data_IF_813782811646
#
_entry.id   IF_813782811646
#
_cell.length_a   1.000
_cell.length_b   1.000
_cell.length_c   1.000
_cell.angle_alpha   90.00
_cell.angle_beta   90.00
_cell.angle_gamma   90.00
#
_symmetry.space_group_name_H-M   'P 1'
#
loop_
_entity.id
_entity.type
_entity.pdbx_description
1 polymer ?
#
# COMPACT_ATOMS: atom_id res chain seq x y z
N UNK A 1 -23.35 22.20 -20.77
CA UNK A 1 -23.33 21.88 -19.54
C UNK A 1 -22.04 21.22 -19.57
N UNK A 2 -21.29 21.33 -19.09
CA UNK A 2 -20.04 20.94 -18.84
C UNK A 2 -20.05 19.13 -18.48
N UNK A 3 -19.73 18.19 -18.67
CA UNK A 3 -20.13 16.78 -18.44
C UNK A 3 -19.67 16.51 -16.91
N UNK A 4 -20.82 16.06 -15.72
CA UNK A 4 -20.42 16.01 -14.91
C UNK A 4 -19.00 15.03 -14.66
N UNK A 5 -18.41 15.64 -13.88
CA UNK A 5 -17.07 14.16 -13.82
C UNK A 5 -17.15 13.31 -12.93
N UNK A 6 -17.18 12.04 -13.82
CA UNK A 6 -18.00 10.59 -13.06
C UNK A 6 -16.55 10.41 -12.21
N UNK A 7 -17.01 10.13 -11.44
CA UNK A 7 -16.74 9.23 -9.84
C UNK A 7 -17.16 7.67 -10.18
N UNK A 8 -15.78 7.01 -10.46
CA UNK A 8 -16.23 5.50 -10.25
C UNK A 8 -15.91 4.94 -8.81
N UNK A 9 -16.23 4.48 -8.35
CA UNK A 9 -16.13 3.61 -7.00
C UNK A 9 -14.96 2.35 -7.48
N UNK A 10 -13.87 2.10 -7.06
CA UNK A 10 -13.12 1.06 -7.14
C UNK A 10 -12.77 0.32 -5.60
N UNK A 11 -12.55 -1.15 -5.68
CA UNK A 11 -12.11 -2.29 -4.57
C UNK A 11 -10.59 -2.24 -4.99
N UNK A 12 -9.82 -1.63 -4.64
CA UNK A 12 -8.33 -2.20 -4.39
C UNK A 12 -7.87 -2.99 -3.75
N UNK A 13 -6.72 -3.96 -4.63
CA UNK A 13 -6.69 -5.33 -3.48
C UNK A 13 -7.61 -6.26 -3.41
N UNK A 14 -8.28 -6.22 -3.85
CA UNK A 14 -9.62 -6.95 -3.27
C UNK A 14 -9.35 -8.55 -3.49
N UNK A 15 -9.75 -9.19 -2.26
CA UNK A 15 -9.56 -10.12 -1.97
C UNK A 15 -10.83 -11.33 -1.73
N UNK A 16 -11.58 -11.24 -3.20
CA UNK A 16 -13.22 -11.66 -3.41
C UNK A 16 -13.96 -10.67 -2.95
N UNK A 17 -15.35 -10.71 -2.90
CA UNK A 17 -16.56 -9.90 -2.80
C UNK A 17 -16.53 -9.26 -1.24
N UNK A 18 -16.60 -8.05 -1.16
CA UNK A 18 -16.54 -7.23 0.12
C UNK A 18 -15.08 -6.83 0.53
N UNK A 19 -14.00 -7.18 0.22
CA UNK A 19 -12.55 -7.29 0.08
C UNK A 19 -12.11 -6.33 -0.43
N UNK A 20 -10.62 -5.42 0.17
CA UNK A 20 -10.32 -5.07 -0.67
C UNK A 20 -9.91 -2.99 0.21
N UNK A 21 -9.50 -2.54 -0.51
CA UNK A 21 -9.38 -0.84 -0.34
C UNK A 21 -10.47 -0.18 -0.94
N UNK A 22 -11.65 0.75 -0.35
CA UNK A 22 -12.19 1.42 -1.27
C UNK A 22 -11.40 2.78 -2.31
N UNK A 23 -11.63 3.05 -3.02
CA UNK A 23 -11.01 4.54 -3.90
C UNK A 23 -11.48 5.10 -4.89
N UNK A 24 -12.22 6.14 -4.38
CA UNK A 24 -13.34 7.23 -5.31
C UNK A 24 -12.37 7.51 -6.69
N UNK A 25 -12.36 7.22 -7.92
CA UNK A 25 -11.46 7.72 -8.89
C UNK A 25 -12.38 8.52 -9.80
N UNK A 26 -11.67 9.66 -10.28
CA UNK A 26 -12.10 10.71 -11.75
C UNK A 26 -10.77 10.80 -12.29
N UNK A 27 -11.24 9.70 -13.28
CA UNK A 27 -10.27 9.79 -14.70
C UNK A 27 -9.81 10.62 -15.50
N UNK A 28 -10.77 11.52 -15.28
CA UNK A 28 -11.05 12.84 -16.32
C UNK A 28 -11.10 14.29 -15.14
N UNK A 29 -9.93 14.66 -14.45
CA UNK A 29 -10.39 15.81 -13.65
C UNK A 29 -9.67 16.78 -14.02
N UNK A 30 -9.64 17.10 -15.20
CA UNK A 30 -9.11 18.10 -15.91
C UNK A 30 -10.35 19.55 -15.84
N UNK A 31 -9.62 20.60 -15.25
CA UNK A 31 -10.63 21.55 -14.78
C UNK A 31 -11.13 21.44 -13.23
N UNK A 32 -10.98 20.74 -12.75
CA UNK A 32 -11.18 20.12 -11.18
C UNK A 32 -10.92 20.93 -10.89
N UNK A 33 -11.25 22.54 -9.97
CA UNK A 33 -10.71 23.01 -8.57
C UNK A 33 -10.15 22.07 -7.47
N UNK A 34 -8.84 22.01 -6.35
CA UNK A 34 -8.80 21.56 -5.24
C UNK A 34 -9.94 21.20 -4.27
N UNK A 35 -11.16 22.37 -4.16
CA UNK A 35 -12.05 22.60 -3.62
C UNK A 35 -12.88 21.14 -3.95
N UNK A 36 -12.78 21.09 -5.35
CA UNK A 36 -13.86 20.11 -6.04
C UNK A 36 -13.74 18.62 -5.71
N UNK A 37 -12.19 18.57 -5.68
CA UNK A 37 -11.45 17.52 -5.81
C UNK A 37 -11.78 17.12 -4.21
N UNK A 38 -11.54 17.57 -3.08
CA UNK A 38 -11.57 17.32 -1.39
C UNK A 38 -13.47 17.33 -1.67
N UNK A 39 -14.04 18.01 -2.22
CA UNK A 39 -15.66 17.77 -1.71
C UNK A 39 -15.64 16.13 -2.40
N UNK A 40 -15.69 15.47 -3.06
CA UNK A 40 -15.33 14.27 -3.60
C UNK A 40 -14.78 13.19 -2.34
N UNK A 41 -13.25 13.31 -2.50
CA UNK A 41 -12.72 12.76 -0.73
C UNK A 41 -13.87 12.89 0.48
N UNK A 42 -14.52 14.10 1.27
CA UNK A 42 -15.24 14.25 1.99
C UNK A 42 -16.76 13.50 1.69
N UNK A 43 -17.22 13.16 0.59
CA UNK A 43 -18.59 12.36 0.22
C UNK A 43 -18.53 11.51 0.31
N UNK A 44 -17.21 10.72 0.02
CA UNK A 44 -16.87 9.48 0.10
C UNK A 44 -16.28 8.83 1.40
N UNK A 45 -15.64 10.00 2.04
CA UNK A 45 -14.72 9.54 3.36
C UNK A 45 -13.68 8.38 3.26
N UNK A 46 -13.43 8.38 1.68
CA UNK A 46 -12.03 7.24 1.63
C UNK A 46 -11.11 8.32 1.14
N UNK A 47 -9.76 7.28 0.69
CA UNK A 47 -8.34 8.45 -0.26
C UNK A 47 -9.09 8.29 -1.42
N UNK A 48 -8.99 9.19 -2.37
CA UNK A 48 -9.44 9.97 -3.30
C UNK A 48 -8.35 9.98 -4.96
N UNK A 49 -8.40 9.47 -6.45
CA UNK A 49 -7.84 9.76 -6.76
C UNK A 49 -8.08 10.48 -8.43
N UNK A 50 -7.40 11.50 -8.54
CA UNK A 50 -7.91 12.09 -9.75
C UNK A 50 -7.08 12.33 -10.63
N UNK A 51 -7.38 11.51 -11.92
CA UNK A 51 -6.62 11.85 -13.26
C UNK A 51 -6.70 13.23 -13.82
N UNK A 52 -5.32 14.38 -14.06
CA UNK A 52 -4.91 14.89 -15.01
C UNK A 52 -4.29 14.94 -16.12
N UNK A 53 -4.64 15.78 -17.02
CA UNK A 53 -3.71 15.59 -18.27
C UNK A 53 -1.65 16.08 -17.59
N UNK A 54 -0.87 15.50 -18.26
CA UNK A 54 -0.03 15.99 -17.77
C UNK A 54 0.55 17.21 -18.00
N UNK A 55 1.43 18.14 -17.38
CA UNK A 55 2.02 19.63 -17.48
C UNK A 55 2.66 19.78 -18.97
N UNK A 56 2.46 20.96 -19.52
CA UNK A 56 2.96 21.10 -20.68
C UNK A 56 4.81 21.35 -20.19
N UNK A 57 5.26 19.98 -21.30
CA UNK A 57 6.66 19.81 -20.85
C UNK A 57 7.23 18.88 -20.33
N UNK A 58 6.38 17.93 -19.31
CA UNK A 58 6.70 16.84 -19.07
C UNK A 58 6.88 15.52 -19.69
N UNK A 59 7.83 14.60 -19.03
CA UNK A 59 8.19 13.40 -19.21
C UNK A 59 6.60 12.47 -19.09
N UNK A 60 6.09 12.66 -18.62
CA UNK A 60 4.98 11.75 -17.64
C UNK A 60 3.79 11.94 -18.72
N UNK A 61 3.17 10.80 -18.59
CA UNK A 61 1.60 10.40 -19.68
C UNK A 61 0.58 11.29 -19.03
N UNK A 62 0.57 11.16 -17.36
CA UNK A 62 -0.39 11.99 -16.44
C UNK A 62 0.23 12.59 -15.35
N UNK A 63 -0.76 13.29 -15.21
CA UNK A 63 -0.11 13.95 -13.46
C UNK A 63 -1.24 13.04 -12.74
N UNK A 64 -1.26 12.90 -11.19
CA UNK A 64 -2.10 12.11 -10.46
C UNK A 64 -2.22 13.02 -8.98
N UNK A 65 -3.34 13.34 -8.92
CA UNK A 65 -3.81 14.38 -7.40
C UNK A 65 -4.49 13.42 -6.51
N UNK A 66 -4.31 13.36 -5.31
CA UNK A 66 -4.68 12.57 -4.14
C UNK A 66 -5.50 13.60 -2.86
N UNK A 67 -6.49 12.65 -2.64
CA UNK A 67 -7.17 13.45 -1.60
C UNK A 67 -7.62 12.60 -0.56
N UNK A 68 -7.37 13.16 1.19
CA UNK A 68 -8.49 12.64 2.32
C UNK A 68 -9.63 13.51 2.20
N UNK A 69 -9.83 13.51 3.19
CA UNK A 69 -11.12 14.37 3.60
C UNK A 69 -10.99 15.96 3.97
N UNK A 70 -9.83 15.52 4.63
CA UNK A 70 -8.77 16.79 5.33
C UNK A 70 -7.78 17.43 4.66
N UNK A 71 -7.36 17.13 3.72
CA UNK A 71 -5.90 17.58 2.79
C UNK A 71 -5.73 16.58 1.73
N UNK A 72 -5.06 17.43 0.95
CA UNK A 72 -4.18 16.51 -0.28
C UNK A 72 -3.15 16.03 -0.01
N UNK A 73 -2.80 14.76 -0.12
CA UNK A 73 -1.47 13.74 -0.22
C UNK A 73 -0.83 14.09 -1.55
N UNK A 74 0.83 13.89 -0.96
CA UNK A 74 1.48 13.86 -1.94
C UNK A 74 1.88 13.05 -2.97
N UNK A 75 0.84 11.52 -2.26
CA UNK A 75 0.64 10.15 -2.92
C UNK A 75 -0.36 9.20 -2.40
N UNK A 76 -0.94 8.08 -3.32
CA UNK A 76 -1.55 7.22 -2.56
C UNK A 76 -1.45 6.04 -3.49
N UNK A 77 -0.95 4.87 -2.87
CA UNK A 77 -0.35 3.58 -3.33
C UNK A 77 -1.91 3.04 -4.27
N UNK A 78 -2.82 2.62 -3.57
CA UNK A 78 -4.05 1.51 -3.95
C UNK A 78 -4.76 2.75 -5.03
N UNK A 79 -4.76 4.02 -4.88
CA UNK A 79 -5.42 5.33 -5.36
C UNK A 79 -4.81 5.04 -7.01
N UNK A 80 -3.79 5.15 -7.13
CA UNK A 80 -2.64 5.43 -8.31
C UNK A 80 -2.75 3.55 -8.76
N UNK A 81 -2.87 2.74 -8.09
CA UNK A 81 -3.22 1.22 -8.77
C UNK A 81 -4.57 1.11 -9.15
N UNK A 82 -5.91 1.54 -8.97
CA UNK A 82 -7.03 2.07 -8.97
C UNK A 82 -7.20 2.73 -10.08
N UNK A 83 -6.14 3.78 -10.52
CA UNK A 83 -6.59 5.09 -11.61
C UNK A 83 -5.35 4.35 -12.97
N UNK A 84 -5.05 3.96 -12.25
CA UNK A 84 -4.22 2.93 -14.32
C UNK A 84 -5.21 1.99 -14.34
N UNK A 85 -5.66 0.86 -13.51
CA UNK A 85 -6.48 0.34 -13.72
C UNK A 85 -7.63 0.48 -14.65
N UNK A 86 -8.56 1.70 -14.09
CA UNK A 86 -9.64 2.33 -14.89
C UNK A 86 -9.04 3.27 -16.15
N UNK A 87 -8.37 3.86 -15.77
CA UNK A 87 -7.57 4.25 -17.43
C UNK A 87 -7.66 3.31 -18.48
N UNK A 88 -7.30 1.83 -18.13
CA UNK A 88 -6.98 0.42 -18.62
C UNK A 88 -8.45 0.49 -19.07
N UNK A 89 -9.29 0.03 -18.77
CA UNK A 89 -10.47 -0.58 -18.72
C UNK A 89 -11.40 0.70 -19.51
N UNK A 90 -11.01 1.64 -19.18
CA UNK A 90 -11.42 3.04 -20.53
C UNK A 90 -11.01 3.10 -21.95
N UNK A 91 -9.78 2.39 -22.21
CA UNK A 91 -8.89 2.16 -23.36
C UNK A 91 -8.19 3.56 -23.86
N UNK A 92 -7.92 4.43 -22.48
CA UNK A 92 -7.16 5.65 -22.34
C UNK A 92 -5.84 5.74 -22.20
N UNK A 93 -5.08 4.20 -22.10
CA UNK A 93 -3.63 3.66 -22.28
C UNK A 93 -3.10 3.70 -23.64
N UNK A 94 -2.04 4.51 -24.22
CA UNK A 94 -1.40 4.03 -25.31
C UNK A 94 -0.39 2.52 -25.42
N UNK A 95 0.20 2.45 -23.66
CA UNK A 95 0.90 1.11 -24.15
C UNK A 95 0.17 0.72 -22.25
N UNK A 96 1.70 -0.63 -22.30
CA UNK A 96 1.38 -1.61 -21.21
C UNK A 96 2.34 -0.52 -20.30
N UNK A 97 2.93 0.48 -20.88
CA UNK A 97 3.77 1.06 -19.20
C UNK A 97 3.56 2.76 -19.82
N UNK A 98 3.29 3.33 -18.22
CA UNK A 98 3.09 4.86 -18.13
C UNK A 98 4.21 5.20 -16.85
N UNK A 99 4.15 6.66 -17.46
CA UNK A 99 5.41 7.27 -16.21
C UNK A 99 3.84 7.92 -15.55
N UNK A 100 4.04 8.60 -14.46
CA UNK A 100 3.24 9.43 -13.54
C UNK A 100 3.21 10.27 -12.70
N UNK A 101 3.16 11.77 -13.13
CA UNK A 101 4.01 12.92 -12.35
C UNK A 101 2.95 12.79 -10.60
N UNK A 102 3.58 12.53 -9.68
CA UNK A 102 2.55 12.89 -8.42
C UNK A 102 3.25 14.00 -8.01
N UNK A 103 2.47 14.87 -7.02
CA UNK A 103 3.67 15.50 -5.75
C UNK A 103 4.89 14.95 -5.02
N UNK A 104 4.59 14.04 -4.89
CA UNK A 104 5.86 12.73 -4.41
C UNK A 104 7.42 12.43 -5.71
N UNK A 105 6.97 12.88 -6.45
CA UNK A 105 7.67 12.78 -7.79
C UNK A 105 7.33 11.64 -9.03
N UNK A 106 7.81 11.41 -10.14
CA UNK A 106 7.51 10.50 -11.00
C UNK A 106 7.27 9.02 -10.34
N UNK A 107 6.34 8.30 -10.91
CA UNK A 107 5.87 7.08 -10.48
C UNK A 107 5.96 6.31 -11.66
N UNK A 108 6.60 5.01 -11.81
CA UNK A 108 5.96 3.57 -12.99
C UNK A 108 5.07 3.52 -12.47
N UNK A 109 4.06 3.11 -13.62
CA UNK A 109 3.14 1.99 -13.62
C UNK A 109 3.48 0.99 -14.84
N UNK A 110 2.82 -0.32 -15.00
CA UNK A 110 3.27 -1.50 -15.82
C UNK A 110 1.52 -2.23 -15.70
N UNK A 111 1.11 -2.93 -16.76
CA UNK A 111 0.10 -3.28 -16.87
C UNK A 111 0.50 -4.87 -17.25
N UNK A 112 0.00 -5.57 -17.27
CA UNK A 112 0.35 -7.22 -17.19
C UNK A 112 -1.13 -7.88 -17.31
N UNK A 113 -1.48 -8.64 -18.65
CA UNK A 113 -2.46 -9.56 -19.22
C UNK A 113 -3.15 -8.74 -20.46
N UNK A 114 -3.73 -9.15 -21.17
CA UNK A 114 -4.52 -8.62 -22.63
C UNK A 114 -5.77 -8.54 -22.62
N UNK A 115 -6.81 -8.76 -21.54
CA UNK A 115 -8.11 -8.85 -21.11
C UNK A 115 -8.28 -7.56 -20.00
N UNK A 116 -9.18 -7.13 -20.73
CA UNK A 116 -10.01 -6.04 -19.48
C UNK A 116 -10.51 -6.70 -18.13
N UNK A 117 -10.63 -7.58 -18.23
CA UNK A 117 -10.94 -8.58 -17.06
C UNK A 117 -9.68 -8.86 -16.39
N UNK A 118 -8.32 -9.27 -17.38
CA UNK A 118 -7.58 -10.03 -16.43
C UNK A 118 -6.27 -8.88 -16.42
N UNK A 119 -6.34 -7.74 -16.54
CA UNK A 119 -4.61 -6.41 -16.48
C UNK A 119 -4.64 -6.81 -14.83
N UNK A 120 -3.47 -6.88 -14.69
CA UNK A 120 -2.83 -6.75 -13.48
C UNK A 120 -1.86 -5.78 -13.59
N UNK A 121 -2.51 -4.67 -12.38
CA UNK A 121 -1.42 -3.05 -12.36
C UNK A 121 -0.37 -3.08 -11.45
N UNK A 122 0.66 -2.81 -11.83
CA UNK A 122 1.74 -2.32 -10.58
C UNK A 122 2.61 -1.50 -10.50
N UNK A 123 2.43 -0.54 -10.06
CA UNK A 123 3.20 0.40 -9.39
C UNK A 123 4.65 0.44 -8.79
N UNK A 124 5.48 1.28 -9.55
CA UNK A 124 6.66 1.26 -8.44
C UNK A 124 7.30 2.37 -7.21
N UNK A 125 7.66 1.38 -6.33
CA UNK A 125 7.90 1.99 -5.22
C UNK A 125 9.60 2.02 -5.09
N UNK A 126 9.97 2.93 -4.18
CA UNK A 126 11.19 3.47 -4.17
C UNK A 126 12.35 2.15 -3.52
N UNK A 127 13.78 1.69 -3.37
CA UNK A 127 14.28 1.04 -2.84
C UNK A 127 14.00 0.99 -1.27
N UNK A 128 13.53 0.36 -0.39
CA UNK A 128 13.40 0.25 1.03
C UNK A 128 14.90 0.03 1.31
N UNK A 129 14.72 0.77 2.85
CA UNK A 129 15.45 0.77 4.20
C UNK A 129 14.88 -0.19 4.90
N UNK A 130 16.00 -0.96 5.78
CA UNK A 130 15.85 -1.48 7.16
C UNK A 130 16.37 -1.10 8.03
N UNK A 131 16.66 -0.89 9.16
CA UNK A 131 16.66 -0.06 10.57
C UNK A 131 16.64 -0.69 11.89
N UNK A 132 17.16 -0.79 12.36
CA UNK A 132 17.19 -1.37 14.00
C UNK A 132 15.59 -0.84 14.46
N UNK A 133 15.05 -0.89 15.56
CA UNK A 133 14.23 -0.47 16.01
C UNK A 133 14.96 0.41 17.15
N UNK A 134 14.10 1.81 17.27
CA UNK A 134 15.38 2.57 18.42
C UNK A 134 14.79 1.93 19.98
N UNK A 135 15.94 2.29 20.90
CA UNK A 135 15.96 1.84 21.88
C UNK A 135 15.19 0.20 22.05
N UNK A 136 16.03 -0.36 21.48
CA UNK A 136 15.29 -1.74 20.90
C UNK A 136 14.98 -2.37 22.38
N UNK A 137 15.14 -2.78 23.80
CA UNK A 137 14.60 -3.28 24.74
C UNK A 137 13.26 -2.52 24.94
N UNK A 138 13.45 -1.40 25.73
CA UNK A 138 11.81 -0.60 25.98
C UNK A 138 11.03 -0.41 24.58
N UNK A 139 11.64 0.15 23.56
CA UNK A 139 10.49 -0.09 22.26
C UNK A 139 9.70 -1.61 22.27
N UNK A 140 10.42 -2.53 22.47
CA UNK A 140 9.65 -4.07 22.13
C UNK A 140 8.97 -4.45 23.26
N UNK A 141 9.33 -3.71 24.53
CA UNK A 141 8.38 -4.12 25.57
C UNK A 141 7.01 -3.35 25.14
N UNK A 142 7.32 -1.70 24.92
CA UNK A 142 6.07 -1.37 25.01
C UNK A 142 5.20 -1.98 23.32
N UNK A 143 5.89 -2.13 22.72
CA UNK A 143 5.15 -2.81 21.71
C UNK A 143 4.47 -3.99 21.72
N UNK A 144 4.79 -4.75 22.64
CA UNK A 144 4.18 -6.12 23.11
C UNK A 144 2.87 -6.08 24.19
N UNK A 145 3.49 -4.83 25.05
CA UNK A 145 2.42 -3.92 25.45
C UNK A 145 0.73 -3.58 24.90
N UNK A 146 0.86 -2.29 24.11
CA UNK A 146 0.29 -2.01 23.32
C UNK A 146 -0.44 -3.19 22.10
N UNK A 147 0.19 -4.19 21.93
CA UNK A 147 -0.32 -5.32 21.12
C UNK A 147 -0.87 -6.36 21.89
N UNK A 148 -1.08 -6.23 23.25
CA UNK A 148 -1.58 -7.25 24.36
C UNK A 148 -1.36 -8.75 24.03
N UNK A 149 0.42 -8.86 23.85
CA UNK A 149 1.17 -10.37 23.55
C UNK A 149 1.82 -10.20 24.69
N UNK A 150 2.29 -11.86 24.44
CA UNK A 150 3.76 -11.37 25.23
C UNK A 150 4.93 -12.44 24.31
N UNK A 151 6.07 -12.54 24.75
CA UNK A 151 7.27 -13.05 24.01
C UNK A 151 6.94 -14.93 23.06
N UNK A 152 6.01 -15.81 23.53
CA UNK A 152 5.80 -16.94 23.31
C UNK A 152 5.00 -16.33 21.90
N UNK A 153 4.33 -15.52 21.53
CA UNK A 153 3.59 -15.12 20.29
C UNK A 153 4.26 -14.74 19.34
N UNK A 154 5.65 -14.44 19.21
CA UNK A 154 6.73 -13.50 18.33
C UNK A 154 6.85 -15.02 17.97
N UNK A 155 7.34 -14.44 16.42
CA UNK A 155 8.47 -15.68 15.75
C UNK A 155 10.19 -15.20 15.96
N UNK A 156 10.92 -16.04 15.87
CA UNK A 156 12.50 -15.62 16.12
C UNK A 156 12.79 -14.60 15.18
N UNK A 157 12.52 -13.79 15.07
CA UNK A 157 12.84 -12.57 14.21
C UNK A 157 13.10 -11.30 14.59
N UNK A 158 13.75 -10.39 14.47
CA UNK A 158 13.39 -9.08 14.73
C UNK A 158 12.35 -8.04 14.75
N UNK A 159 11.77 -7.23 16.04
CA UNK A 159 11.42 -6.15 15.13
C UNK A 159 12.48 -4.99 14.50
N UNK A 160 11.58 -4.55 13.72
CA UNK A 160 12.25 -3.61 12.90
C UNK A 160 11.90 -2.64 12.08
N UNK A 161 12.60 -1.37 12.04
CA UNK A 161 11.59 -0.32 10.98
C UNK A 161 11.70 -0.56 9.90
N UNK A 162 11.12 -0.47 8.70
CA UNK A 162 11.15 -0.58 7.41
C UNK A 162 10.42 0.39 6.99
N UNK A 163 11.24 1.38 5.73
CA UNK A 163 10.73 2.25 4.61
C UNK A 163 10.76 1.77 3.09
N UNK A 164 9.64 2.35 2.86
CA UNK A 164 10.14 2.50 1.18
C UNK A 164 9.57 4.29 0.90
N UNK A 165 8.67 4.40 1.52
CA UNK A 165 8.61 6.40 1.28
C UNK A 165 8.19 6.91 2.87
N UNK A 166 7.72 5.64 3.80
CA UNK A 166 6.54 5.97 5.30
C UNK A 166 7.76 4.55 5.96
N UNK A 167 7.55 5.38 6.83
CA UNK A 167 8.31 4.18 7.88
C UNK A 167 7.16 3.40 8.58
N UNK A 168 7.45 1.62 8.60
CA UNK A 168 6.78 0.98 9.05
C UNK A 168 7.27 0.18 9.85
N UNK A 169 6.68 0.16 11.55
CA UNK A 169 7.33 -0.91 12.54
C UNK A 169 6.93 -2.65 12.19
N UNK A 170 7.66 -3.37 11.48
CA UNK A 170 7.85 -4.50 11.22
C UNK A 170 7.50 -5.28 12.40
N UNK A 171 6.47 -5.69 13.08
CA UNK A 171 6.70 -7.06 13.94
C UNK A 171 5.72 -8.03 13.86
N UNK A 172 7.07 -9.36 13.72
CA UNK A 172 6.72 -10.62 13.59
C UNK A 172 5.98 -11.96 14.40
N UNK A 173 5.21 -12.31 13.92
CA UNK A 173 4.00 -13.47 14.71
C UNK A 173 4.35 -14.62 14.77
N UNK A 174 4.21 -15.45 15.72
CA UNK A 174 4.84 -16.89 15.66
C UNK A 174 3.59 -17.39 14.54
N UNK A 175 2.35 -17.29 13.94
CA UNK A 175 1.31 -17.37 13.35
C UNK A 175 0.67 -16.21 12.88
N UNK A 176 -0.57 -16.94 11.60
CA UNK A 176 -1.66 -16.24 11.39
C UNK A 176 -2.96 -15.95 12.54
N UNK A 177 -2.50 -17.21 13.25
CA UNK A 177 -4.04 -17.30 14.40
C UNK A 177 -3.25 -15.91 15.63
N UNK A 178 -2.32 -16.06 15.65
CA UNK A 178 -1.79 -14.96 16.76
C UNK A 178 -2.44 -13.65 16.10
N UNK A 179 -2.08 -12.94 14.84
CA UNK A 179 -2.06 -11.82 14.47
C UNK A 179 -3.57 -11.59 14.50
N UNK A 180 -4.43 -12.67 13.79
CA UNK A 180 -5.83 -12.62 13.87
C UNK A 180 -6.51 -12.14 15.02
N UNK A 181 -6.02 -12.85 16.20
CA UNK A 181 -6.50 -12.65 18.00
C UNK A 181 -5.41 -11.16 18.17
N UNK A 182 -4.99 -10.22 17.78
CA UNK A 182 -4.85 -8.87 18.30
C UNK A 182 -5.67 -8.45 18.48
N UNK A 183 -5.31 -7.76 19.54
CA UNK A 183 -6.46 -6.65 20.04
C UNK A 183 -6.21 -5.41 21.05
N UNK A 184 -5.09 -4.56 19.95
CA UNK A 184 -4.73 -3.33 20.45
C UNK A 184 -4.78 -2.60 21.26
N UNK A 185 -4.44 -1.91 22.32
CA UNK A 185 -4.82 -1.10 22.82
C UNK A 185 -4.78 0.57 22.02
N UNK A 186 -5.37 0.42 20.76
CA UNK A 186 -5.75 1.64 20.48
C UNK A 186 -5.16 3.36 20.43
N UNK A 187 -5.83 3.59 21.31
CA UNK A 187 -5.95 5.10 22.19
C UNK A 187 -4.00 4.66 22.62
N UNK A 188 -3.31 4.03 22.47
CA UNK A 188 -1.30 4.07 22.76
C UNK A 188 -0.81 3.90 21.61
N UNK A 189 -1.33 3.91 20.01
CA UNK A 189 -0.30 3.55 19.33
C UNK A 189 -0.15 4.73 18.59
N UNK A 190 -0.43 5.69 18.68
CA UNK A 190 -0.02 7.11 18.07
C UNK A 190 1.21 7.57 19.20
N UNK A 191 1.48 7.62 20.48
CA UNK A 191 2.40 7.87 20.82
C UNK A 191 3.46 6.87 21.00
N UNK A 192 3.16 5.16 21.03
CA UNK A 192 4.26 4.64 20.81
C UNK A 192 4.56 4.83 19.57
N UNK A 193 4.23 5.67 18.24
CA UNK A 193 4.49 5.76 16.65
C UNK A 193 5.72 6.81 16.73
N UNK A 194 5.13 7.80 17.75
CA UNK A 194 5.50 8.90 17.67
C UNK A 194 7.17 8.76 18.34
N UNK A 195 7.42 7.86 19.45
CA UNK A 195 8.56 7.30 20.16
C UNK A 195 9.31 7.00 19.23
N UNK A 196 8.91 5.41 18.45
CA UNK A 196 9.67 4.89 17.62
C UNK A 196 9.81 5.54 16.36
N UNK A 197 9.36 6.65 15.78
CA UNK A 197 9.53 7.17 14.46
C UNK A 197 8.97 6.49 13.57
N UNK A 198 7.70 6.10 13.85
CA UNK A 198 6.81 5.03 12.66
C UNK A 198 5.50 5.72 12.28
N UNK A 199 4.88 5.47 11.38
CA UNK A 199 3.45 5.63 10.65
C UNK A 199 2.87 4.65 10.72
N UNK A 200 3.30 3.83 11.46
CA UNK A 200 1.92 2.47 11.79
C UNK A 200 2.49 1.27 12.44
N UNK A 201 2.10 0.39 13.28
CA UNK A 201 2.48 -0.95 13.39
C UNK A 201 2.23 -1.70 12.38
N UNK A 202 3.05 -2.71 11.77
CA UNK A 202 2.81 -3.15 10.96
C UNK A 202 3.29 -4.95 11.08
N UNK A 203 2.01 -5.70 12.18
CA UNK A 203 2.50 -6.88 12.47
C UNK A 203 2.32 -7.89 11.61
N UNK A 204 2.64 -8.74 11.20
CA UNK A 204 3.18 -9.83 10.05
C UNK A 204 3.45 -11.35 10.78
N UNK A 205 2.70 -12.32 9.87
CA UNK A 205 2.77 -13.96 10.25
C UNK A 205 3.15 -14.26 8.94
N UNK A 206 3.93 -15.49 8.54
CA UNK A 206 4.16 -16.51 7.67
C UNK A 206 3.29 -17.40 7.51
N UNK A 207 2.30 -17.23 6.63
CA UNK A 207 0.99 -18.20 6.29
C UNK A 207 1.70 -19.19 5.30
N UNK A 208 2.48 -19.40 4.17
CA UNK A 208 3.17 -20.27 3.63
C UNK A 208 4.61 -19.66 2.94
N UNK A 209 5.63 -19.90 3.81
CA UNK A 209 6.81 -19.41 2.89
C UNK A 209 7.75 -19.66 1.28
N UNK A 210 6.75 -21.15 1.77
CA UNK A 210 6.97 -21.75 0.09
C UNK A 210 6.81 -21.02 -1.02
N UNK A 211 5.72 -20.66 -0.73
CA UNK A 211 4.79 -19.67 -1.99
C UNK A 211 4.73 -18.05 -1.55
N UNK A 212 5.58 -17.82 -0.45
CA UNK A 212 5.95 -16.88 -0.16
C UNK A 212 4.62 -15.74 0.12
N UNK A 213 3.92 -16.54 0.99
CA UNK A 213 2.62 -16.06 1.38
C UNK A 213 2.82 -15.51 2.92
N UNK A 214 2.37 -14.07 3.11
CA UNK A 214 2.08 -13.63 4.56
C UNK A 214 1.04 -12.46 4.95
N UNK A 215 0.23 -13.02 6.21
CA UNK A 215 -0.32 -11.96 6.39
C UNK A 215 -0.12 -10.82 6.80
N UNK A 216 -0.64 -9.54 7.55
CA UNK A 216 -0.60 -8.91 7.97
C UNK A 216 -1.64 -7.84 8.28
N UNK A 217 -1.16 -7.00 9.37
CA UNK A 217 -2.69 -6.11 9.95
C UNK A 217 -1.63 -4.49 9.91
N UNK A 218 -2.47 -3.55 9.88
CA UNK A 218 -1.90 -1.72 10.03
C UNK A 218 -2.63 -1.29 10.71
N UNK A 219 -2.11 -1.30 12.37
CA UNK A 219 -2.55 -0.15 12.75
C UNK A 219 -1.94 1.46 12.53
N UNK A 220 -2.67 2.08 11.87
CA UNK A 220 -1.89 3.54 11.63
C UNK A 220 -1.39 4.60 12.87
N UNK A 221 -0.62 5.45 12.79
CA UNK A 221 0.03 6.46 13.98
C UNK A 221 -1.07 7.29 13.55
N UNK A 222 -1.52 7.99 12.89
CA UNK A 222 -2.94 8.49 12.76
C UNK A 222 -3.67 8.89 11.30
N UNK A 223 -4.53 8.29 11.55
CA UNK A 223 -5.27 7.94 10.23
C UNK A 223 -6.99 8.05 9.95
N UNK A 224 -7.03 8.92 11.10
CA UNK A 224 -8.79 8.80 11.39
C UNK A 224 -9.51 7.61 11.46
N UNK A 225 -8.78 6.47 11.92
CA UNK A 225 -9.53 5.22 11.96
C UNK A 225 -8.43 3.81 12.44
N UNK A 226 -8.73 3.13 13.45
CA UNK A 226 -7.52 2.34 14.43
C UNK A 226 -6.36 1.15 13.08
N UNK A 227 -7.50 0.65 12.25
CA UNK A 227 -7.31 -0.53 11.47
C UNK A 227 -7.19 -0.01 10.19
N UNK A 228 -6.31 -0.29 9.43
CA UNK A 228 -6.26 0.15 7.90
C UNK A 228 -6.54 -1.73 7.00
N UNK A 229 -7.45 -1.63 6.07
CA UNK A 229 -7.53 -2.96 5.17
C UNK A 229 -6.68 -3.61 4.34
N UNK A 230 -6.18 -2.56 3.64
CA UNK A 230 -4.93 -2.77 2.86
C UNK A 230 -4.17 -1.56 2.52
N UNK A 231 -3.15 -1.82 3.10
CA UNK A 231 -1.63 -0.84 2.88
C UNK A 231 -0.77 -1.44 2.49
N UNK A 232 -0.70 -0.37 1.07
CA UNK A 232 0.08 -0.83 -0.37
C UNK A 232 1.84 -0.46 0.37
N UNK A 233 1.98 0.64 0.84
CA UNK A 233 3.49 1.39 1.01
C UNK A 233 3.61 0.32 2.35
N UNK A 234 2.99 -0.49 3.35
CA UNK A 234 3.76 -1.19 4.33
C UNK A 234 3.85 -2.58 4.04
N UNK A 235 2.62 -3.58 2.71
CA UNK A 235 3.37 -4.23 2.45
C UNK A 235 4.90 -4.28 1.55
N UNK A 236 4.56 -2.90 1.13
CA UNK A 236 6.53 -3.13 0.69
C UNK A 236 7.26 -2.59 1.38
N UNK A 237 7.19 -2.47 2.43
CA UNK A 237 8.31 -1.65 3.25
C UNK A 237 8.74 -3.49 3.73
N UNK A 238 7.47 -4.08 4.05
CA UNK A 238 7.50 -5.83 4.96
C UNK A 238 8.42 -6.99 3.60
N UNK A 239 8.50 -6.36 2.27
CA UNK A 239 8.82 -6.84 1.50
C UNK A 239 10.64 -6.40 1.80
N UNK A 240 10.92 -5.58 1.82
CA UNK A 240 12.23 -5.54 2.32
C UNK A 240 12.91 -6.36 3.37
N UNK A 241 12.16 -5.97 4.88
CA UNK A 241 12.28 -6.58 5.95
C UNK A 241 12.32 -7.83 5.57
N UNK A 242 11.56 -8.57 5.10
CA UNK A 242 11.92 -9.94 5.21
C UNK A 242 12.83 -10.42 3.91
N UNK A 243 13.45 -9.39 3.12
CA UNK A 243 14.65 -10.13 2.06
C UNK A 243 15.94 -9.71 3.28
N UNK A 244 15.75 -8.86 3.60
CA UNK A 244 16.94 -8.24 4.96
C UNK A 244 16.86 -9.88 6.12
N UNK A 245 15.73 -10.13 6.49
CA UNK A 245 15.90 -11.40 7.83
C UNK A 245 16.10 -12.82 6.34
N UNK A 246 16.53 -12.59 5.42
CA UNK A 246 16.65 -13.97 4.51
C UNK A 246 14.93 -14.99 4.59
N UNK A 247 14.13 -14.24 4.40
CA UNK A 247 12.96 -15.08 4.09
C UNK A 247 12.17 -14.77 2.98
N UNK A 248 12.97 -14.43 1.48
CA UNK A 248 12.86 -13.99 0.49
C UNK A 248 14.24 -13.91 -0.09
N UNK A 249 14.18 -14.44 -1.49
CA UNK A 249 15.14 -13.66 -2.44
C UNK A 249 15.05 -11.98 -2.73
N UNK A 250 15.89 -11.72 -3.48
CA UNK A 250 15.98 -10.27 -4.58
C UNK A 250 15.32 -11.26 -5.70
N UNK A 251 14.45 -11.27 -5.94
CA UNK A 251 13.93 -11.97 -7.45
C UNK A 251 13.03 -11.36 -7.70
N UNK A 252 12.30 -11.67 -8.38
CA UNK A 252 11.06 -10.65 -9.79
C UNK A 252 10.10 -11.73 -8.86
N UNK A 253 9.89 -12.34 -8.04
CA UNK A 253 8.91 -13.57 -8.01
C UNK A 253 8.07 -13.06 -6.53
N UNK A 254 6.98 -12.95 -7.03
CA UNK A 254 6.05 -12.09 -6.32
C UNK A 254 5.61 -13.02 -4.54
N UNK A 255 5.76 -11.90 -3.73
CA UNK A 255 5.79 -12.43 -2.30
C UNK A 255 4.29 -11.30 -2.35
N UNK A 256 3.53 -12.42 -1.93
CA UNK A 256 1.90 -12.14 -1.37
C UNK A 256 1.45 -11.78 0.08
N UNK A 257 1.09 -10.34 0.31
CA UNK A 257 0.71 -10.05 1.35
C UNK A 257 -1.01 -9.70 1.77
N UNK A 258 -1.29 -10.51 2.27
CA UNK A 258 -2.78 -10.48 2.36
C UNK A 258 -3.28 -9.88 4.04
N UNK A 259 -4.17 -8.43 4.02
CA UNK A 259 -4.63 -7.56 5.18
C UNK A 259 -6.44 -7.59 5.21
N UNK A 260 -6.65 -7.24 6.30
CA UNK A 260 -7.59 -7.29 6.22
C UNK A 260 -8.86 -8.14 6.85
N UNK A 261 -8.55 -9.39 6.80
CA UNK A 261 -9.17 -10.51 7.29
C UNK A 261 -10.02 -9.72 8.41
N UNK A 262 -9.13 -10.00 9.73
CA UNK A 262 -9.49 -9.85 10.75
C UNK A 262 -10.61 -8.59 11.01
N UNK A 263 -11.05 -7.66 9.61
CA UNK A 263 -11.86 -6.73 9.55
C UNK A 263 -13.15 -7.49 8.65
N UNK A 264 -13.03 -8.45 8.32
CA UNK A 264 -13.68 -8.52 7.13
C UNK A 264 -13.79 -8.09 6.07
N UNK A 265 -12.57 -7.50 5.87
CA UNK A 265 -12.35 -7.02 4.40
C UNK A 265 -11.14 -7.24 4.39
N UNK A 266 -11.22 -8.85 3.60
CA UNK A 266 -9.82 -9.32 2.63
C UNK A 266 -9.17 -8.74 1.51
N UNK A 267 -7.83 -8.54 1.69
CA UNK A 267 -7.27 -8.16 0.79
C UNK A 267 -5.99 -9.00 0.61
N UNK A 268 -5.07 -8.80 -0.98
CA UNK A 268 -4.36 -9.29 -1.62
C UNK A 268 -3.56 -8.52 -2.28
N UNK A 269 -2.31 -7.56 -1.71
CA UNK A 269 -0.83 -7.10 -2.38
C UNK A 269 -0.49 -8.16 -2.59
N UNK A 270 0.11 -7.66 -3.92
CA UNK A 270 0.85 -8.13 -4.22
C UNK A 270 2.72 -7.20 -4.51
N UNK A 271 3.51 -7.88 -4.15
CA UNK A 271 4.84 -7.48 -4.54
C UNK A 271 5.91 -8.06 -4.98
N UNK A 272 6.77 -6.95 -6.02
CA UNK A 272 7.65 -8.16 -6.42
C UNK A 272 9.19 -7.41 -6.56
N UNK A 273 10.14 -7.68 -6.09
CA UNK A 273 11.59 -6.78 -6.79
C UNK A 273 12.00 -6.19 -8.11
N UNK A 274 12.47 -5.01 -8.16
CA UNK A 274 12.75 -4.42 -9.38
C UNK A 274 14.04 -4.63 -9.14
N UNK A 275 14.48 -4.85 -10.31
CA UNK A 275 16.10 -5.65 -10.77
C UNK A 275 17.08 -4.50 -11.80
N UNK A 276 17.06 -3.51 -11.64
CA UNK A 276 17.48 -2.90 -12.99
C UNK A 276 18.84 -3.69 -13.75
N UNK A 277 18.92 -3.52 -15.03
CA UNK A 277 20.02 -3.97 -15.48
C UNK A 277 20.95 -2.92 -15.16
N UNK A 278 22.33 -3.34 -15.03
CA UNK A 278 23.54 -2.04 -14.36
C UNK A 278 23.48 -1.65 -12.81
N UNK A 279 22.93 -2.04 -12.16
CA UNK A 279 22.85 -2.43 -10.22
C UNK A 279 23.72 -3.82 -10.16
N UNK A 280 24.58 -4.05 -9.32
CA UNK A 280 24.44 -5.29 -8.76
C UNK A 280 24.11 -6.64 -8.84
N UNK A 281 24.44 -7.38 -9.49
CA UNK A 281 23.13 -8.19 -9.75
C UNK A 281 22.74 -9.05 -8.42
N UNK A 282 21.35 -9.01 -8.29
CA UNK A 282 20.73 -9.53 -7.19
C UNK A 282 20.89 -8.77 -6.03
N UNK A 283 20.74 -7.31 -6.14
CA UNK A 283 20.54 -6.04 -5.73
C UNK A 283 19.41 -5.39 -5.99
N UNK A 284 18.03 -5.23 -5.21
CA UNK A 284 16.79 -4.35 -5.76
C UNK A 284 16.73 -3.14 -5.46
N UNK A 285 16.48 -2.46 -6.89
CA UNK A 285 16.49 -1.14 -7.47
C UNK A 285 15.39 -0.79 -6.65
N UNK A 286 14.39 -1.23 -6.15
CA UNK A 286 13.22 -0.87 -5.92
C UNK A 286 11.99 -2.14 -5.76
N UNK A 287 10.60 -2.14 -5.58
CA UNK A 287 9.63 -2.69 -6.00
C UNK A 287 8.87 -2.18 -6.38
N UNK A 288 7.96 -3.52 -7.47
CA UNK A 288 6.91 -3.07 -8.10
C UNK A 288 5.11 -3.62 -6.89
N UNK A 289 4.25 -2.82 -6.70
CA UNK A 289 3.06 -2.71 -5.72
C UNK A 289 1.84 -3.46 -6.73
N UNK A 290 1.39 -3.88 -6.44
CA UNK A 290 0.03 -4.35 -7.33
C UNK A 290 -0.93 -5.19 -6.61
N UNK A 291 -1.98 -5.08 -7.43
CA UNK A 291 -2.99 -6.39 -6.98
C UNK A 291 -4.37 -6.30 -7.38
N UNK A 292 -5.24 -7.25 -7.28
CA UNK A 292 -6.68 -7.31 -7.88
C UNK A 292 -7.42 -5.86 -7.59
N UNK A 293 -7.94 -5.48 -8.48
CA UNK A 293 -8.79 -4.36 -8.59
C UNK A 293 -10.27 -4.57 -9.22
N UNK A 294 -11.84 -4.29 -8.51
CA UNK A 294 -12.44 -4.07 -9.77
C UNK A 294 -13.48 -3.09 -9.12
N UNK A 295 -14.55 -2.87 -9.81
CA UNK A 295 -15.89 -1.89 -9.42
C UNK A 295 -16.22 -2.08 -8.06
N UNK A 296 -16.41 -1.43 -7.26
CA UNK A 296 -17.50 -1.62 -6.00
C UNK A 296 -18.65 -2.05 -6.77
N UNK A 297 -19.41 -3.32 -6.12
CA UNK A 297 -20.81 -3.22 -6.04
C UNK A 297 -21.42 -2.07 -5.54
N UNK A 298 -22.38 -1.82 -6.13
CA UNK A 298 -23.23 -0.58 -5.44
C UNK A 298 -24.46 -1.39 -4.56
#
# INVERSE_FOLDING_TARGET
>A
MPSAHRVEILSVFAAGPGGGNPAPIVIDAAGMSDAQMQEVAQRHGHESGFVLPAPPGSDCDYEFRFWVPRHEMSMCGHATVGAVWLLHQAGRLRGDRLNILTRSGRVQARITGQSAEGAAVEISQPLGRVEPLPQARESRAAILEVLGIDETQMAPLPIQNASTSRVKTLIPLASPDVLDALAPRFDRVEALCDRIGSTGLYPYASLDAGRQIFDARQFPRSSGYPEDAATGIAAAALSFGLLANGLVEPSARTITIRQGRAMRRPSQISVSFSLAPGIEPGCPDGCWLGGPVRFESQ
#
